data_IF_076613842565
#
_entry.id   IF_076613842565
#
_cell.length_a   1.000
_cell.length_b   1.000
_cell.length_c   1.000
_cell.angle_alpha   90.00
_cell.angle_beta   90.00
_cell.angle_gamma   90.00
#
_symmetry.space_group_name_H-M   'P 1'
#
loop_
_entity.id
_entity.type
_entity.pdbx_description
1 polymer ?
#
# COMPACT_ATOMS: atom_id res chain seq x y z
N UNK A 1 -14.52 -38.85 14.19
CA UNK A 1 -15.00 -38.10 15.78
C UNK A 1 -16.81 -37.74 15.12
N UNK A 2 -17.28 -38.02 15.50
CA UNK A 2 -18.82 -38.37 15.05
C UNK A 2 -19.40 -36.76 15.09
N UNK A 3 -19.93 -36.41 13.69
CA UNK A 3 -20.54 -34.98 13.37
C UNK A 3 -21.21 -34.78 14.03
N UNK A 4 -21.95 -35.53 15.25
CA UNK A 4 -23.07 -34.89 15.85
C UNK A 4 -22.21 -34.34 17.31
N UNK A 5 -21.49 -34.85 17.34
CA UNK A 5 -20.68 -34.75 18.95
C UNK A 5 -19.93 -33.74 18.89
N UNK A 6 -19.22 -32.98 17.82
CA UNK A 6 -18.89 -32.09 16.72
C UNK A 6 -19.74 -30.71 17.40
N UNK A 7 -20.78 -31.17 16.56
CA UNK A 7 -22.00 -29.63 16.77
C UNK A 7 -22.23 -29.96 18.22
N UNK A 8 -22.42 -30.94 18.80
CA UNK A 8 -23.02 -30.33 20.62
C UNK A 8 -21.67 -30.08 21.33
N UNK A 9 -20.27 -30.26 21.00
CA UNK A 9 -19.14 -29.42 21.82
C UNK A 9 -19.21 -28.29 21.29
N UNK A 10 -19.01 -27.96 20.40
CA UNK A 10 -19.11 -26.53 19.78
C UNK A 10 -20.44 -25.40 20.64
N UNK A 11 -21.51 -25.61 20.68
CA UNK A 11 -22.70 -25.35 21.12
C UNK A 11 -22.28 -24.89 22.55
N UNK A 12 -21.66 -26.32 23.36
CA UNK A 12 -21.48 -26.34 25.09
C UNK A 12 -20.59 -25.30 24.90
N UNK A 13 -19.08 -25.55 24.53
CA UNK A 13 -18.28 -24.80 24.58
C UNK A 13 -18.31 -23.32 23.27
N UNK A 14 -19.70 -22.80 22.81
CA UNK A 14 -19.45 -21.88 22.18
C UNK A 14 -18.95 -20.25 23.02
N UNK A 15 -19.24 -20.06 24.19
CA UNK A 15 -18.69 -18.73 24.96
C UNK A 15 -17.10 -18.99 25.16
N UNK A 16 -16.57 -20.15 25.50
CA UNK A 16 -15.02 -20.24 25.28
C UNK A 16 -14.69 -20.07 24.07
N UNK A 17 -14.90 -20.54 22.91
CA UNK A 17 -14.69 -20.50 21.46
C UNK A 17 -14.77 -19.25 21.61
N UNK A 18 -15.66 -17.99 21.62
CA UNK A 18 -15.54 -16.94 21.56
C UNK A 18 -14.16 -16.10 22.06
N UNK A 19 -14.06 -16.34 23.31
CA UNK A 19 -13.34 -15.85 23.90
C UNK A 19 -11.82 -15.70 23.68
N UNK A 20 -11.54 -17.06 22.98
CA UNK A 20 -10.56 -17.32 22.50
C UNK A 20 -10.01 -16.74 20.89
N UNK A 21 -10.97 -16.71 20.62
CA UNK A 21 -11.29 -16.04 18.64
C UNK A 21 -10.98 -14.21 19.35
N UNK A 22 -11.59 -13.61 20.16
CA UNK A 22 -11.39 -12.56 20.59
C UNK A 22 -9.76 -12.21 21.30
N UNK A 23 -8.85 -13.32 22.22
CA UNK A 23 -8.12 -13.06 22.21
C UNK A 23 -6.99 -13.35 20.98
N UNK A 24 -7.21 -14.10 20.09
CA UNK A 24 -6.43 -14.24 18.50
C UNK A 24 -6.64 -12.76 17.85
N UNK A 25 -7.90 -12.44 17.92
CA UNK A 25 -8.15 -11.08 17.06
C UNK A 25 -7.18 -10.24 17.35
N UNK A 26 -7.21 -9.76 18.89
CA UNK A 26 -6.12 -8.96 19.83
C UNK A 26 -4.80 -9.02 19.17
N UNK A 27 -4.56 -10.42 19.24
CA UNK A 27 -2.87 -10.84 18.86
C UNK A 27 -2.48 -10.64 17.41
N UNK A 28 -3.80 -10.73 16.48
CA UNK A 28 -3.45 -11.08 15.00
C UNK A 28 -3.61 -9.06 15.02
N UNK A 29 -4.16 -8.31 15.41
CA UNK A 29 -4.47 -6.78 15.27
C UNK A 29 -3.42 -6.37 15.54
N UNK A 30 -2.89 -6.18 16.95
CA UNK A 30 -2.29 -5.26 18.08
C UNK A 30 -0.69 -5.66 17.98
N UNK A 31 -0.69 -7.42 18.14
CA UNK A 31 0.33 -7.82 18.64
C UNK A 31 1.58 -8.61 17.01
N UNK A 32 1.22 -8.86 15.88
CA UNK A 32 1.54 -9.14 14.87
C UNK A 32 2.35 -8.86 14.16
N UNK A 33 1.63 -7.57 14.08
CA UNK A 33 2.09 -6.62 12.97
C UNK A 33 3.43 -5.93 13.96
N UNK A 34 4.05 -6.00 14.98
CA UNK A 34 4.86 -5.52 16.32
C UNK A 34 6.29 -6.09 15.66
N UNK A 35 6.12 -7.56 15.22
CA UNK A 35 6.92 -7.86 15.05
C UNK A 35 7.44 -7.75 14.21
N UNK A 36 8.94 -7.78 13.77
CA UNK A 36 9.60 -7.46 12.53
C UNK A 36 9.97 -8.74 11.90
N UNK A 37 10.38 -9.78 12.53
CA UNK A 37 11.20 -10.65 12.16
C UNK A 37 9.97 -11.79 11.36
N UNK A 38 8.93 -11.39 11.20
CA UNK A 38 7.85 -12.10 10.56
C UNK A 38 7.98 -11.65 8.77
N UNK A 39 8.41 -10.30 8.67
CA UNK A 39 8.45 -9.33 7.60
C UNK A 39 9.13 -9.98 6.35
N UNK A 40 9.12 -10.29 5.52
CA UNK A 40 9.42 -10.18 4.09
C UNK A 40 11.56 -9.26 4.51
N UNK A 41 11.02 -8.01 4.69
CA UNK A 41 12.09 -7.65 5.43
C UNK A 41 11.12 -6.30 5.83
N UNK A 42 11.38 -5.30 6.73
CA UNK A 42 11.26 -4.38 7.24
C UNK A 42 12.31 -3.82 7.95
N UNK A 43 12.40 -2.41 7.71
CA UNK A 43 13.56 -1.51 8.54
C UNK A 43 13.16 -1.46 10.17
N UNK A 44 14.47 -0.79 10.79
CA UNK A 44 14.24 -0.65 12.11
C UNK A 44 13.09 0.83 12.69
N UNK A 45 13.53 1.53 11.78
CA UNK A 45 13.28 3.34 11.91
C UNK A 45 11.30 2.69 11.39
N UNK A 46 11.15 1.76 10.65
CA UNK A 46 9.94 1.87 9.77
C UNK A 46 8.70 1.17 10.49
N UNK A 47 7.95 2.24 11.63
CA UNK A 47 6.63 1.51 12.17
C UNK A 47 5.45 1.32 11.41
N UNK A 48 5.05 0.29 11.84
CA UNK A 48 3.60 0.28 11.29
C UNK A 48 2.58 0.58 12.96
N UNK A 49 2.14 1.23 12.56
CA UNK A 49 0.79 1.44 14.18
C UNK A 49 0.00 0.87 13.75
N UNK A 50 -0.36 0.51 15.34
CA UNK A 50 -1.77 -0.82 15.04
C UNK A 50 -2.79 -0.24 15.90
N UNK A 51 -4.38 -0.46 15.34
CA UNK A 51 -4.50 -2.02 14.83
C UNK A 51 -4.40 -1.88 13.12
N UNK A 52 -3.44 -2.89 12.41
CA UNK A 52 -3.21 -3.40 11.24
C UNK A 52 -4.01 -4.60 10.85
N UNK A 53 -4.02 -5.19 9.79
CA UNK A 53 -4.98 -6.45 9.32
C UNK A 53 -3.46 -7.01 8.32
N UNK A 54 -2.51 -7.40 8.43
CA UNK A 54 -1.59 -8.01 7.58
C UNK A 54 -1.47 -9.72 7.48
N UNK A 55 -2.19 -9.89 6.43
CA UNK A 55 -2.59 -11.80 6.40
C UNK A 55 -1.19 -12.18 5.82
N UNK A 56 -0.45 -12.30 5.35
CA UNK A 56 0.64 -12.88 4.72
C UNK A 56 1.65 -11.88 5.13
N UNK A 57 2.52 -11.40 6.18
CA UNK A 57 3.60 -10.20 6.63
C UNK A 57 5.27 -10.68 5.40
N UNK A 58 5.36 -12.25 5.38
CA UNK A 58 6.46 -12.55 4.30
C UNK A 58 6.61 -12.02 3.23
N UNK A 59 5.51 -11.35 2.88
CA UNK A 59 5.09 -10.71 1.41
C UNK A 59 5.08 -9.40 1.39
N UNK A 60 6.15 -8.66 2.64
CA UNK A 60 5.68 -7.04 2.97
C UNK A 60 7.02 -6.98 3.24
N UNK A 61 7.40 -5.81 2.32
CA UNK A 61 8.90 -4.91 2.70
C UNK A 61 8.90 -3.71 2.29
N UNK A 62 9.32 -3.59 4.06
CA UNK A 62 9.23 -1.85 4.09
C UNK A 62 10.53 -1.74 4.20
N UNK A 63 11.36 -0.61 3.61
CA UNK A 63 12.27 0.10 3.60
C UNK A 63 12.47 1.30 4.43
N UNK A 64 13.98 1.98 4.30
CA UNK A 64 14.17 2.68 5.81
C UNK A 64 13.23 3.73 5.36
N UNK A 65 13.23 4.57 6.67
CA UNK A 65 12.48 5.40 7.03
C UNK A 65 11.18 5.46 6.03
N UNK A 66 9.91 4.53 6.29
CA UNK A 66 8.92 4.67 5.69
C UNK A 66 8.06 4.57 7.56
N UNK A 67 6.15 4.55 6.87
CA UNK A 67 5.51 4.74 7.79
C UNK A 67 4.25 4.17 7.27
N UNK A 68 3.58 3.54 8.16
CA UNK A 68 2.35 3.21 8.06
C UNK A 68 1.36 3.27 9.40
N UNK A 69 0.39 4.48 9.12
CA UNK A 69 -0.49 4.65 10.27
C UNK A 69 -1.37 3.18 10.46
N UNK A 70 -2.10 3.39 11.65
CA UNK A 70 -3.04 2.40 12.45
C UNK A 70 -4.25 2.20 11.05
N UNK A 71 -5.16 1.49 11.71
CA UNK A 71 -6.57 0.97 10.79
C UNK A 71 -6.08 0.80 8.99
N UNK A 72 -4.44 0.53 9.05
CA UNK A 72 -4.20 -0.35 7.36
C UNK A 72 -4.60 -1.80 7.45
N UNK A 73 -4.90 -1.98 6.14
CA UNK A 73 -5.08 -3.94 5.54
C UNK A 73 -4.22 -3.69 4.39
N UNK A 74 -3.07 -4.74 4.81
CA UNK A 74 -1.96 -5.22 4.05
C UNK A 74 -2.90 -6.71 3.52
N UNK A 75 -3.28 -6.64 2.40
CA UNK A 75 -3.79 -8.24 2.05
C UNK A 75 -2.54 -8.86 0.63
N UNK A 76 -1.90 -9.39 1.38
CA UNK A 76 -0.80 -10.24 0.61
C UNK A 76 -0.62 -11.87 0.42
N UNK A 77 -1.02 -12.22 -0.91
CA UNK A 77 -0.94 -13.69 -0.80
C UNK A 77 0.13 -14.89 -1.63
N UNK A 78 0.03 -14.27 -2.24
CA UNK A 78 1.91 -14.27 -3.69
C UNK A 78 2.41 -13.53 -4.16
N UNK A 79 1.38 -12.10 -4.61
CA UNK A 79 2.04 -10.89 -4.56
C UNK A 79 3.00 -10.10 -3.85
N UNK A 80 3.71 -9.46 -3.95
CA UNK A 80 4.33 -8.30 -2.99
C UNK A 80 3.53 -7.18 -2.56
N UNK A 81 3.80 -6.71 -1.40
CA UNK A 81 3.93 -5.15 -1.25
C UNK A 81 5.07 -4.65 -0.86
N UNK A 82 5.53 -3.41 -1.54
CA UNK A 82 6.84 -3.03 -1.32
C UNK A 82 6.87 -2.09 -1.43
N UNK A 83 6.87 -1.11 -0.32
CA UNK A 83 7.14 0.20 0.40
C UNK A 83 9.05 0.55 0.61
N UNK A 84 9.00 1.25 -0.77
CA UNK A 84 10.47 2.34 -0.57
C UNK A 84 10.50 3.21 0.43
N UNK A 85 11.84 3.53 0.26
CA UNK A 85 12.20 4.88 1.41
C UNK A 85 11.57 5.77 1.31
N UNK A 86 11.61 6.61 2.41
CA UNK A 86 10.82 8.08 2.90
C UNK A 86 9.60 8.11 2.58
N UNK A 87 8.77 6.89 2.40
CA UNK A 87 7.30 6.76 1.79
C UNK A 87 6.66 7.02 3.08
N UNK A 88 5.84 7.31 3.08
CA UNK A 88 4.53 7.47 4.15
C UNK A 88 2.71 7.37 3.81
N UNK A 89 2.61 6.38 4.64
CA UNK A 89 0.90 6.50 5.11
C UNK A 89 0.51 6.65 5.66
N UNK A 90 -1.25 7.91 5.64
CA UNK A 90 -1.73 7.94 6.55
C UNK A 90 -2.98 7.23 7.28
N UNK A 91 -3.33 6.95 8.32
CA UNK A 91 -4.48 5.82 8.50
C UNK A 91 -5.59 5.31 7.78
N UNK A 92 -5.56 3.96 7.52
CA UNK A 92 -6.37 3.56 6.57
C UNK A 92 -6.11 2.93 5.67
N UNK A 93 -5.03 2.93 4.95
CA UNK A 93 -4.21 2.79 3.48
C UNK A 93 -4.46 0.64 3.78
N UNK A 94 -5.40 0.57 2.66
CA UNK A 94 -5.86 -0.48 1.81
C UNK A 94 -4.89 -1.08 0.45
N UNK A 95 -4.01 -2.16 0.99
CA UNK A 95 -3.46 -2.58 -0.26
C UNK A 95 -3.74 -4.08 -0.33
N UNK A 96 -4.24 -4.59 -1.56
CA UNK A 96 -4.59 -6.00 -2.17
C UNK A 96 -3.84 -6.14 -3.41
N UNK A 97 -2.78 -7.08 -3.27
CA UNK A 97 -2.19 -7.64 -4.14
C UNK A 97 -2.67 -8.77 -5.19
N UNK A 98 -3.41 -9.49 -4.78
CA UNK A 98 -4.53 -10.35 -5.39
C UNK A 98 -6.05 -10.29 -5.91
N UNK A 99 -6.78 -10.68 -6.99
CA UNK A 99 -7.93 -10.26 -7.19
C UNK A 99 -8.54 -11.97 -8.21
N UNK A 100 -9.65 -12.20 -7.37
CA UNK A 100 -10.25 -13.64 -8.17
C UNK A 100 -11.07 -13.07 -9.44
N UNK A 101 -10.79 -13.80 -10.21
CA UNK A 101 -11.37 -13.58 -11.52
C UNK A 101 -12.51 -14.17 -11.78
N UNK A 102 -13.86 -14.02 -12.38
CA UNK A 102 -14.90 -14.08 -12.00
C UNK A 102 -14.98 -15.37 -13.17
N UNK A 103 -15.17 -16.77 -13.16
CA UNK A 103 -15.13 -17.96 -14.36
C UNK A 103 -16.56 -18.41 -14.45
N UNK A 104 -16.99 -18.66 -15.83
CA UNK A 104 -17.79 -19.22 -16.29
C UNK A 104 -18.13 -20.57 -15.67
N UNK A 105 -19.02 -21.05 -14.91
CA UNK A 105 -19.54 -22.06 -14.51
C UNK A 105 -19.01 -22.32 -12.82
N UNK A 106 -18.43 -21.34 -12.74
CA UNK A 106 -18.31 -21.58 -10.73
C UNK A 106 -18.50 -20.35 -10.23
N UNK A 107 -18.92 -21.17 -9.24
CA UNK A 107 -20.02 -20.25 -8.04
C UNK A 107 -18.68 -19.48 -7.40
N UNK A 108 -18.80 -18.18 -7.41
CA UNK A 108 -18.10 -16.73 -7.13
C UNK A 108 -17.60 -17.64 -5.70
N UNK A 109 -18.02 -17.70 -4.86
CA UNK A 109 -17.88 -18.10 -3.14
C UNK A 109 -16.74 -19.31 -3.26
N UNK A 110 -16.44 -20.28 -4.19
CA UNK A 110 -15.56 -21.24 -4.46
C UNK A 110 -13.92 -20.65 -5.34
N UNK A 111 -14.25 -19.53 -5.73
CA UNK A 111 -12.29 -19.25 -6.11
C UNK A 111 -11.54 -19.01 -5.52
N UNK A 112 -11.62 -18.44 -4.07
CA UNK A 112 -10.81 -18.55 -3.38
C UNK A 112 -10.12 -19.21 -2.90
N UNK A 113 -10.61 -20.72 -2.94
CA UNK A 113 -10.47 -21.73 -2.48
C UNK A 113 -9.92 -22.50 -3.63
N UNK A 114 -10.13 -22.52 -4.74
CA UNK A 114 -9.87 -23.48 -6.07
C UNK A 114 -8.61 -23.00 -6.89
N UNK A 115 -8.41 -21.46 -6.52
CA UNK A 115 -7.75 -20.76 -7.19
C UNK A 115 -7.49 -20.92 -8.83
N UNK A 116 -8.52 -20.82 -9.44
CA UNK A 116 -8.74 -20.88 -10.88
C UNK A 116 -8.84 -19.54 -11.16
N UNK A 117 -7.74 -19.26 -12.37
CA UNK A 117 -7.71 -17.80 -13.16
C UNK A 117 -7.46 -16.76 -11.62
N UNK A 118 -6.63 -16.85 -10.81
CA UNK A 118 -6.26 -15.81 -9.85
C UNK A 118 -5.01 -15.06 -10.69
N UNK A 119 -5.55 -13.40 -10.77
CA UNK A 119 -4.34 -12.65 -10.93
C UNK A 119 -3.60 -12.21 -9.48
N UNK A 120 -2.51 -12.41 -9.67
CA UNK A 120 -1.84 -11.51 -8.25
C UNK A 120 -0.07 -11.37 -9.18
N UNK A 121 -0.09 -9.53 -8.36
CA UNK A 121 0.91 -8.86 -9.09
C UNK A 121 1.05 -7.75 -7.98
N UNK A 122 2.90 -7.57 -7.89
CA UNK A 122 3.53 -6.61 -6.87
C UNK A 122 2.71 -5.24 -6.49
N UNK A 123 2.16 -5.02 -5.41
CA UNK A 123 2.13 -3.34 -5.73
C UNK A 123 3.18 -2.61 -4.92
N UNK A 124 3.85 -1.86 -5.57
CA UNK A 124 5.11 -0.96 -5.40
C UNK A 124 4.93 0.43 -5.12
N UNK A 125 4.99 1.29 -3.62
CA UNK A 125 5.53 2.23 -3.55
C UNK A 125 6.28 2.90 -3.75
N UNK A 126 6.86 3.42 -4.77
CA UNK A 126 8.35 4.36 -4.45
C UNK A 126 9.21 4.63 -3.90
N UNK A 127 9.87 5.71 -4.03
CA UNK A 127 10.71 6.29 -2.69
C UNK A 127 10.04 7.79 -2.74
N UNK A 128 9.89 8.37 -1.51
CA UNK A 128 9.00 9.95 -1.11
C UNK A 128 7.61 9.88 -1.80
N UNK A 129 7.11 8.72 -1.43
CA UNK A 129 5.49 9.06 -1.51
C UNK A 129 4.42 9.32 -0.29
N UNK A 130 3.72 9.92 -0.55
CA UNK A 130 2.61 9.95 0.06
C UNK A 130 1.32 9.81 -0.24
N UNK A 131 1.06 8.62 1.01
CA UNK A 131 -0.45 8.24 1.02
C UNK A 131 -1.29 8.46 1.61
N UNK A 132 -2.50 9.37 1.19
CA UNK A 132 -3.10 10.16 2.46
C UNK A 132 -4.51 9.01 3.10
N UNK A 133 -5.18 9.85 3.77
CA UNK A 133 -5.98 8.55 4.55
C UNK A 133 -6.72 7.95 3.74
N UNK A 134 -7.04 6.55 3.94
CA UNK A 134 -7.96 5.63 3.28
C UNK A 134 -7.57 5.25 1.91
N UNK A 135 -6.59 5.58 1.56
CA UNK A 135 -6.32 5.14 0.58
C UNK A 135 -6.31 3.79 -0.22
N UNK A 136 -6.99 3.30 -1.28
CA UNK A 136 -6.93 2.02 -1.24
C UNK A 136 -5.86 1.63 -2.70
N UNK A 137 -4.65 0.85 -3.18
CA UNK A 137 -4.10 0.48 -3.78
C UNK A 137 -4.43 -0.88 -4.50
N UNK A 138 -4.95 -1.47 -5.41
CA UNK A 138 -5.27 -2.32 -6.37
C UNK A 138 -4.03 -2.94 -6.92
N UNK A 139 -3.92 -4.57 -6.65
CA UNK A 139 -3.12 -5.27 -7.11
C UNK A 139 -2.00 -4.52 -8.90
N UNK A 140 -0.95 -4.77 -8.44
CA UNK A 140 -0.11 -4.83 -9.70
C UNK A 140 0.19 -2.59 -10.25
N UNK A 141 -0.12 -1.99 -9.45
CA UNK A 141 0.08 -0.93 -9.83
C UNK A 141 1.71 -0.54 -9.01
N UNK A 142 2.17 0.44 -9.44
CA UNK A 142 3.36 0.94 -8.87
C UNK A 142 3.33 2.46 -8.84
N UNK A 143 3.22 3.37 -7.64
CA UNK A 143 3.25 4.72 -7.20
C UNK A 143 4.61 5.01 -7.64
N UNK A 144 4.84 5.95 -8.52
CA UNK A 144 6.18 6.82 -8.94
C UNK A 144 6.42 7.80 -8.18
N UNK A 145 7.93 7.87 -7.57
CA UNK A 145 8.43 8.17 -6.88
C UNK A 145 8.07 10.02 -6.55
N UNK A 146 8.21 10.44 -5.25
CA UNK A 146 7.42 11.76 -4.81
C UNK A 146 5.94 11.92 -5.27
N UNK A 147 5.43 10.82 -5.93
CA UNK A 147 4.03 11.21 -5.66
C UNK A 147 3.13 11.28 -4.91
N UNK A 148 2.02 11.82 -4.45
CA UNK A 148 0.90 11.96 -3.63
C UNK A 148 -0.23 11.43 -4.26
N UNK A 149 -0.91 10.64 -3.01
CA UNK A 149 -2.26 10.45 -3.46
C UNK A 149 -3.04 10.57 -2.58
N UNK A 150 -4.02 11.42 -2.88
CA UNK A 150 -4.87 12.26 -1.78
C UNK A 150 -5.93 11.13 -0.91
N UNK A 151 -6.57 11.47 0.08
CA UNK A 151 -7.47 10.56 0.94
C UNK A 151 -8.21 10.23 -0.01
N UNK A 152 -9.37 8.78 -0.03
CA UNK A 152 -10.12 8.00 0.16
C UNK A 152 -10.05 7.82 -1.14
N UNK A 153 -8.78 7.78 -2.12
CA UNK A 153 -8.31 7.43 -3.21
C UNK A 153 -8.46 6.32 -3.90
N UNK A 154 -8.82 5.32 -4.74
CA UNK A 154 -8.53 4.57 -5.48
C UNK A 154 -7.41 4.14 -6.39
N UNK A 155 -6.26 3.51 -6.66
CA UNK A 155 -5.14 3.69 -7.32
C UNK A 155 -5.57 2.21 -8.34
N UNK A 156 -5.86 2.22 -9.13
CA UNK A 156 -5.98 0.83 -10.09
C UNK A 156 -5.31 1.30 -11.27
N UNK A 157 -4.65 1.70 -11.53
CA UNK A 157 -3.28 2.04 -12.48
C UNK A 157 -2.07 2.45 -11.99
N UNK A 158 -0.94 2.46 -12.48
CA UNK A 158 0.12 2.87 -12.13
C UNK A 158 0.32 4.94 -11.76
N UNK A 159 0.80 5.06 -11.36
CA UNK A 159 0.60 6.77 -10.95
C UNK A 159 2.42 7.65 -11.65
N UNK A 160 2.11 7.66 -12.42
CA UNK A 160 3.37 8.59 -12.32
C UNK A 160 4.49 9.69 -11.82
N UNK A 161 5.52 9.54 -11.72
CA UNK A 161 6.34 10.11 -10.42
C UNK A 161 6.39 11.52 -10.37
N UNK A 162 5.86 12.23 -9.37
CA UNK A 162 5.44 13.60 -8.74
C UNK A 162 4.31 13.93 -9.27
N UNK A 163 3.64 12.91 -9.63
CA UNK A 163 1.99 13.35 -10.39
C UNK A 163 1.32 13.03 -8.80
N UNK A 164 0.61 14.67 -8.39
CA UNK A 164 -0.84 14.51 -7.88
C UNK A 164 -2.07 14.10 -8.09
N UNK A 165 -2.63 12.85 -7.30
CA UNK A 165 -3.73 12.22 -8.10
C UNK A 165 -4.43 12.08 -6.93
N UNK A 166 -6.25 12.02 -7.06
CA UNK A 166 -7.15 12.03 -6.05
C UNK A 166 -8.52 11.18 -6.50
N UNK A 167 -9.36 10.67 -6.27
CA UNK A 167 -10.33 10.12 -6.50
C UNK A 167 -10.40 8.56 -6.71
N UNK A 168 -11.37 8.20 -6.91
CA UNK A 168 -11.73 6.70 -8.10
C UNK A 168 -12.71 6.63 -9.56
N UNK A 169 -12.64 7.29 -9.68
CA UNK A 169 -11.12 6.22 -10.38
C UNK A 169 -10.44 7.79 -10.22
N UNK A 170 -9.08 7.60 -9.62
CA UNK A 170 -8.08 8.60 -9.73
C UNK A 170 -8.08 9.16 -10.95
N UNK A 171 -7.78 10.50 -10.61
CA UNK A 171 -7.37 11.75 -11.91
C UNK A 171 -6.13 12.11 -11.70
N UNK A 172 -5.04 12.47 -12.17
CA UNK A 172 -4.07 13.47 -11.81
C UNK A 172 -4.53 15.17 -12.26
N UNK A 173 -4.22 15.62 -10.69
CA UNK A 173 -4.82 17.39 -10.46
C UNK A 173 -4.07 17.91 -10.55
N UNK A 174 -2.70 17.75 -10.28
CA UNK A 174 -1.25 18.35 -10.31
C UNK A 174 0.25 17.49 -10.48
N UNK A 175 1.12 18.61 -10.51
CA UNK A 175 2.46 17.92 -10.26
C UNK A 175 2.93 18.25 -8.56
N UNK A 176 3.48 17.76 -8.16
CA UNK A 176 3.96 17.78 -6.76
C UNK A 176 5.08 19.19 -6.85
N UNK A 177 5.79 19.39 -7.84
CA UNK A 177 7.11 20.18 -7.98
C UNK A 177 7.00 20.70 -9.57
N UNK A 178 7.67 22.00 -9.96
CA UNK A 178 8.31 21.80 -11.23
C UNK A 178 9.19 21.30 -11.66
N UNK A 179 9.80 21.11 -12.85
CA UNK A 179 10.86 20.39 -13.10
C UNK A 179 12.56 20.68 -12.59
N UNK A 180 12.51 22.00 -12.36
CA UNK A 180 13.65 22.70 -11.52
C UNK A 180 13.69 22.51 -9.98
N UNK A 181 12.30 22.44 -9.42
CA UNK A 181 12.22 21.92 -8.12
C UNK A 181 12.26 20.80 -7.89
N UNK A 182 12.08 19.57 -9.23
CA UNK A 182 12.35 18.21 -9.06
C UNK A 182 13.83 17.89 -8.84
N UNK A 183 14.52 18.87 -9.84
CA UNK A 183 16.23 18.50 -9.86
C UNK A 183 16.85 19.16 -8.88
N UNK A 184 16.41 19.77 -8.01
CA UNK A 184 17.11 20.02 -6.96
C UNK A 184 16.64 19.46 -5.94
N UNK A 185 15.47 18.61 -5.81
CA UNK A 185 15.06 17.98 -4.37
C UNK A 185 15.81 16.48 -4.81
N UNK A 186 15.91 16.01 -6.47
CA UNK A 186 17.04 14.84 -6.66
C UNK A 186 18.43 15.00 -6.26
N UNK A 187 18.71 16.43 -5.98
CA UNK A 187 20.07 16.52 -5.86
C UNK A 187 20.28 16.13 -4.12
N UNK A 188 19.50 16.42 -3.65
CA UNK A 188 19.23 16.38 -2.08
C UNK A 188 19.21 14.98 -1.65
N UNK A 189 18.21 14.24 -2.12
CA UNK A 189 17.91 13.10 -1.85
C UNK A 189 18.82 11.11 -2.42
N UNK A 190 19.61 11.95 -3.75
CA UNK A 190 19.39 10.83 -4.75
C UNK A 190 20.53 10.87 -4.96
N UNK A 191 21.90 9.92 -4.87
CA UNK A 191 23.53 9.66 -5.57
C UNK A 191 22.80 10.01 -7.32
N UNK A 192 24.12 10.81 -8.21
CA UNK A 192 23.82 11.28 -9.40
C UNK A 192 23.27 10.05 -10.13
N UNK A 193 24.01 9.10 -10.12
CA UNK A 193 23.28 7.72 -10.80
C UNK A 193 22.09 6.91 -10.82
N UNK A 194 21.36 7.44 -9.83
CA UNK A 194 19.47 7.31 -9.78
C UNK A 194 18.40 8.38 -10.26
N UNK A 195 19.22 9.64 -10.11
CA UNK A 195 18.26 10.68 -10.55
C UNK A 195 17.77 10.78 -12.04
N UNK A 196 16.63 11.24 -11.97
CA UNK A 196 16.32 11.48 -13.26
C UNK A 196 16.55 12.44 -14.29
N UNK A 197 16.98 11.86 -15.29
CA UNK A 197 17.50 12.87 -16.58
C UNK A 197 16.62 14.20 -17.11
N UNK A 198 17.40 15.14 -17.42
CA UNK A 198 16.33 16.26 -17.46
C UNK A 198 15.38 15.93 -18.79
N UNK A 199 15.74 15.20 -20.11
CA UNK A 199 15.05 14.79 -20.95
C UNK A 199 13.25 13.83 -20.18
N UNK A 200 13.98 13.19 -19.60
CA UNK A 200 12.89 12.55 -18.88
C UNK A 200 11.86 13.15 -18.01
N UNK A 201 12.68 14.26 -17.35
CA UNK A 201 11.19 15.20 -16.90
C UNK A 201 10.29 15.97 -17.65
N UNK A 202 11.50 16.33 -19.10
CA UNK A 202 10.17 17.23 -19.88
C UNK A 202 9.13 16.35 -20.83
N UNK A 203 9.72 14.60 -20.91
CA UNK A 203 8.97 13.70 -21.62
C UNK A 203 7.37 13.48 -20.62
N UNK A 204 7.75 13.50 -19.12
CA UNK A 204 7.28 13.63 -18.17
C UNK A 204 5.94 14.52 -17.85
N UNK A 205 6.28 15.84 -18.45
CA UNK A 205 5.50 17.17 -17.85
C UNK A 205 4.57 17.17 -19.25
N UNK A 206 5.51 16.86 -19.95
CA UNK A 206 4.59 16.48 -21.74
C UNK A 206 3.70 15.75 -21.87
N UNK A 207 4.01 14.83 -21.19
CA UNK A 207 2.90 13.36 -21.22
C UNK A 207 1.37 13.37 -20.08
N UNK A 208 2.02 14.19 -18.74
CA UNK A 208 1.17 13.95 -17.42
C UNK A 208 0.53 15.17 -16.96
N UNK A 209 1.64 16.42 -17.35
CA UNK A 209 1.66 17.53 -16.60
C UNK A 209 1.34 19.16 -17.26
N UNK A 210 0.90 19.05 -18.34
CA UNK A 210 0.12 19.73 -19.22
C UNK A 210 -1.37 20.37 -18.75
N UNK A 211 -0.92 21.54 -18.69
CA UNK A 211 -2.01 22.46 -18.05
C UNK A 211 -2.13 22.22 -16.33
N UNK A 212 -1.60 21.60 -15.73
CA UNK A 212 -1.77 21.17 -14.59
C UNK A 212 -1.09 22.11 -13.52
N UNK A 213 -1.28 22.19 -12.32
CA UNK A 213 -0.84 23.89 -11.56
C UNK A 213 0.35 22.44 -10.83
N UNK A 214 1.17 23.26 -10.23
CA UNK A 214 2.28 22.77 -9.52
C UNK A 214 1.86 23.11 -7.89
N UNK A 215 1.66 22.08 -6.79
CA UNK A 215 1.25 22.59 -5.61
C UNK A 215 2.37 22.64 -4.37
N UNK A 216 3.50 22.28 -4.74
CA UNK A 216 4.90 22.35 -3.73
C UNK A 216 5.68 23.19 -3.62
N UNK A 217 5.61 23.64 -2.07
CA UNK A 217 6.90 25.00 -2.33
C UNK A 217 8.25 24.66 -1.55
N UNK A 218 8.83 25.45 -1.99
CA UNK A 218 10.26 26.34 -1.42
C UNK A 218 10.56 25.97 0.30
N UNK A 219 11.37 25.89 1.08
CA UNK A 219 11.39 26.79 2.45
C UNK A 219 11.34 27.73 2.30
N UNK A 220 10.52 28.60 3.12
CA UNK A 220 10.36 29.63 3.16
C UNK A 220 11.53 30.04 4.12
N UNK A 221 12.71 31.22 3.38
CA UNK A 221 13.27 31.86 4.26
C UNK A 221 13.04 32.27 5.94
N UNK A 222 13.30 31.19 7.17
CA UNK A 222 12.81 31.38 7.96
C UNK A 222 12.53 32.98 8.14
N UNK A 223 11.59 33.26 8.56
CA UNK A 223 10.47 34.86 9.39
C UNK A 223 11.17 34.59 10.65
#
# INVERSE_FOLDING_TARGET
MNTKIRKYLKKKFAPILRVKDAINTMRFHYLKGQNKKIFGYRAEESPISMPAHISNPQNVFMHDQTRIQGFSKIITYTGKFIMKKYSGAAPGLTVITGNHIPTVGIPHFMLPNLRINESEKDVIVEEDVWLGANVTLLSGVTIGRGAVVGACSVISKNVPPYAVVVGNPFRIIASKFTIEEIIDHEKILYPENERFSNKYLEDLFNTHFQNKKTIGKRLSSSK
#
